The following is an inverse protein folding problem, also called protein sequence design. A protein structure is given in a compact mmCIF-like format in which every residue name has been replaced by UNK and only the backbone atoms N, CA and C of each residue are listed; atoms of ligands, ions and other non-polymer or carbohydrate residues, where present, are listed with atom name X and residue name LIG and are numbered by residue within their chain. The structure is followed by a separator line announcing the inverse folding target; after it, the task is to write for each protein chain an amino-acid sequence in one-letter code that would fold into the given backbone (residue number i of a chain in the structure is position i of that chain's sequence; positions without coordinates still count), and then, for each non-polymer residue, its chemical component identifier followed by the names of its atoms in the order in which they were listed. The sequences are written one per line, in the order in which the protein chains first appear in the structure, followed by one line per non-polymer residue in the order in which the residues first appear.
data_IF_344625814148
#
_entry.id   IF_344625814148
#
_cell.length_a   1.000
_cell.length_b   1.000
_cell.length_c   1.000
_cell.angle_alpha   90.00
_cell.angle_beta   90.00
_cell.angle_gamma   90.00
#
_symmetry.space_group_name_H-M   'P 1'
#
loop_
_entity.id
_entity.type
_entity.pdbx_description
1 polymer ?
#
# COMPACT_ATOMS: atom_id res chain seq x y z
N UNK A 1 -35.91 -50.75 -1.39
CA UNK A 1 -37.14 -49.85 -1.85
C UNK A 1 -37.15 -48.15 -1.54
N UNK A 2 -37.23 -47.73 -2.36
CA UNK A 2 -37.08 -46.22 -2.24
C UNK A 2 -36.01 -45.18 -2.33
N UNK A 3 -35.24 -44.93 -3.54
CA UNK A 3 -35.05 -43.08 -3.97
C UNK A 3 -35.84 -42.29 -3.17
N UNK A 4 -35.15 -41.34 -2.70
CA UNK A 4 -35.59 -39.73 -3.03
C UNK A 4 -34.24 -39.05 -2.99
N UNK A 5 -34.42 -38.58 -4.26
CA UNK A 5 -33.08 -37.63 -4.69
C UNK A 5 -33.96 -36.26 -3.98
N UNK A 6 -32.39 -35.13 -3.09
CA UNK A 6 -32.18 -33.96 -3.49
C UNK A 6 -31.17 -33.26 -4.21
N UNK A 7 -31.74 -33.09 -5.15
CA UNK A 7 -30.96 -32.40 -6.61
C UNK A 7 -30.93 -30.85 -5.08
N UNK A 8 -29.45 -30.56 -4.22
CA UNK A 8 -28.98 -29.47 -4.20
C UNK A 8 -28.61 -28.37 -5.28
N UNK A 9 -29.57 -27.27 -5.61
CA UNK A 9 -28.94 -26.39 -6.47
C UNK A 9 -28.53 -25.27 -5.71
N UNK A 10 -27.01 -25.27 -5.66
CA UNK A 10 -25.78 -24.42 -5.20
C UNK A 10 -25.38 -23.22 -6.22
N UNK A 11 -26.66 -22.40 -6.03
CA UNK A 11 -26.57 -20.99 -6.24
C UNK A 11 -24.54 -20.27 -5.97
N UNK A 12 -23.81 -19.95 -6.81
CA UNK A 12 -22.21 -19.26 -6.84
C UNK A 12 -22.61 -17.93 -6.19
N UNK A 13 -23.03 -17.68 -5.17
CA UNK A 13 -22.98 -16.37 -4.59
C UNK A 13 -21.21 -16.30 -4.11
N UNK A 14 -20.53 -16.36 -4.34
CA UNK A 14 -18.82 -15.77 -4.55
C UNK A 14 -18.76 -14.59 -3.81
N UNK A 15 -18.92 -14.42 -2.57
CA UNK A 15 -18.36 -13.09 -1.82
C UNK A 15 -17.45 -12.81 -1.87
N UNK A 16 -16.72 -12.02 -2.00
CA UNK A 16 -15.51 -10.83 -2.74
C UNK A 16 -14.68 -11.25 -1.97
N UNK A 17 -15.07 -11.50 -0.51
CA UNK A 17 -14.06 -11.25 0.59
C UNK A 17 -13.38 -12.65 0.63
N UNK A 18 -13.85 -13.85 0.21
CA UNK A 18 -13.32 -14.71 0.00
C UNK A 18 -11.54 -15.22 -0.77
N UNK A 19 -11.62 -14.76 -1.86
CA UNK A 19 -10.78 -14.58 -2.81
C UNK A 19 -9.68 -13.20 -1.84
N UNK A 20 -9.71 -12.22 -1.42
CA UNK A 20 -9.25 -11.51 -1.17
C UNK A 20 -8.61 -12.30 0.14
N UNK A 21 -8.34 -13.13 0.63
CA UNK A 21 -7.96 -13.36 1.72
C UNK A 21 -6.78 -14.37 1.34
N UNK A 22 -7.51 -15.24 0.27
CA UNK A 22 -6.63 -16.32 -0.15
C UNK A 22 -5.17 -15.85 -1.05
N UNK A 23 -5.43 -14.54 -1.39
CA UNK A 23 -4.69 -14.26 -2.31
C UNK A 23 -3.37 -13.66 -1.52
N UNK A 24 -3.77 -13.28 0.11
CA UNK A 24 -2.71 -12.33 1.08
C UNK A 24 -1.95 -13.99 1.63
N UNK A 25 -2.53 -15.01 1.83
CA UNK A 25 -2.32 -16.04 2.44
C UNK A 25 -1.26 -17.07 1.70
N UNK A 26 -1.51 -16.86 0.21
CA UNK A 26 -0.74 -17.41 -0.82
C UNK A 26 0.62 -16.64 -0.80
N UNK A 27 1.03 -15.41 -1.04
CA UNK A 27 2.02 -15.05 -1.11
C UNK A 27 3.34 -14.95 0.20
N UNK A 28 2.64 -15.58 0.89
CA UNK A 28 4.02 -15.60 2.17
C UNK A 28 4.20 -17.52 1.90
N UNK A 29 3.48 -18.20 1.41
CA UNK A 29 3.70 -19.78 0.97
C UNK A 29 4.88 -19.64 -0.22
N UNK A 30 4.20 -18.94 -0.61
CA UNK A 30 4.58 -18.57 -2.39
C UNK A 30 6.51 -18.97 -2.42
N UNK A 31 7.33 -18.10 -1.28
CA UNK A 31 8.66 -18.01 -1.32
C UNK A 31 9.12 -18.92 -0.54
N UNK A 32 8.35 -20.00 0.33
CA UNK A 32 8.26 -21.00 0.87
C UNK A 32 8.22 -22.08 0.08
N UNK A 33 7.46 -22.54 -0.39
CA UNK A 33 7.18 -23.63 -1.59
C UNK A 33 8.49 -23.87 -2.59
N UNK A 34 9.15 -22.66 -3.48
CA UNK A 34 10.32 -22.60 -3.97
C UNK A 34 11.09 -23.25 -3.40
N UNK A 35 11.88 -23.46 -1.74
CA UNK A 35 12.58 -24.04 -1.39
C UNK A 35 12.62 -25.60 -1.99
N UNK A 36 13.41 -26.14 -2.95
CA UNK A 36 14.10 -27.16 -3.30
C UNK A 36 13.72 -27.62 -4.55
N UNK A 37 12.61 -26.67 -5.80
CA UNK A 37 12.51 -26.96 -6.98
C UNK A 37 13.25 -26.70 -7.68
N UNK A 38 13.51 -27.39 -8.82
CA UNK A 38 14.91 -27.26 -9.94
C UNK A 38 14.46 -26.05 -10.30
N UNK A 39 16.01 -25.67 -10.65
CA UNK A 39 16.04 -24.09 -11.41
C UNK A 39 15.25 -24.63 -13.36
N UNK A 40 14.47 -23.46 -13.21
CA UNK A 40 13.66 -23.63 -14.71
C UNK A 40 12.30 -24.70 -14.37
N UNK A 41 11.91 -25.09 -13.79
CA UNK A 41 10.48 -25.47 -13.71
C UNK A 41 9.59 -24.48 -13.41
N UNK A 42 8.52 -24.25 -14.19
CA UNK A 42 7.48 -23.34 -14.35
C UNK A 42 6.77 -23.60 -13.12
N UNK A 43 6.44 -22.76 -12.50
CA UNK A 43 5.99 -22.59 -11.25
C UNK A 43 4.28 -22.08 -11.04
N UNK A 44 3.25 -22.68 -11.78
CA UNK A 44 1.80 -22.13 -11.33
C UNK A 44 1.36 -22.10 -9.96
N UNK A 45 1.28 -21.04 -9.48
CA UNK A 45 0.32 -21.02 -8.23
C UNK A 45 -1.11 -21.49 -8.23
N UNK A 46 -1.09 -22.79 -8.06
CA UNK A 46 -2.63 -23.95 -8.39
C UNK A 46 -3.85 -23.45 -7.87
N UNK A 47 -4.71 -23.47 -8.77
CA UNK A 47 -6.03 -23.26 -8.55
C UNK A 47 -7.28 -22.19 -8.47
N UNK A 48 -6.51 -21.16 -8.96
CA UNK A 48 -7.21 -19.93 -8.45
C UNK A 48 -8.46 -19.24 -9.62
N UNK A 49 -7.74 -19.61 -10.93
CA UNK A 49 -9.07 -19.20 -11.94
C UNK A 49 -8.54 -20.10 -13.11
N UNK A 50 -9.98 -20.29 -13.92
CA UNK A 50 -9.71 -20.62 -14.80
C UNK A 50 -8.93 -20.50 -16.49
N UNK A 51 -8.39 -20.55 -16.85
CA UNK A 51 -7.55 -20.47 -18.10
C UNK A 51 -8.52 -20.12 -18.84
N UNK A 52 -8.87 -18.50 -19.42
CA UNK A 52 -9.54 -18.40 -20.39
C UNK A 52 -8.93 -17.50 -21.65
N UNK A 53 -8.98 -18.06 -23.03
CA UNK A 53 -8.33 -17.19 -23.94
C UNK A 53 -10.11 -16.29 -24.77
N UNK A 54 -9.43 -14.76 -24.96
CA UNK A 54 -9.87 -13.98 -25.94
C UNK A 54 -9.74 -12.84 -26.84
N UNK A 55 -9.83 -12.83 -27.95
CA UNK A 55 -9.40 -12.15 -29.05
C UNK A 55 -9.80 -11.08 -29.20
N UNK A 56 -9.01 -9.53 -29.67
CA UNK A 56 -9.56 -8.29 -30.40
C UNK A 56 -8.92 -8.75 -31.62
N UNK A 57 -9.54 -9.07 -32.63
CA UNK A 57 -8.74 -9.16 -34.59
C UNK A 57 -9.78 -7.45 -34.97
N UNK A 58 -8.25 -6.85 -35.75
CA UNK A 58 -8.13 -5.77 -36.04
C UNK A 58 -8.37 -5.25 -37.43
N UNK A 59 -9.76 -5.71 -37.95
CA UNK A 59 -9.87 -6.05 -39.25
C UNK A 59 -10.09 -4.42 -40.16
N UNK A 60 -10.18 -4.38 -41.52
CA UNK A 60 -10.55 -3.08 -41.92
C UNK A 60 -11.89 -2.41 -42.00
N UNK A 61 -12.63 -3.54 -41.71
CA UNK A 61 -13.94 -3.43 -41.11
C UNK A 61 -14.24 -2.99 -39.79
N UNK A 62 -13.48 -3.28 -38.77
CA UNK A 62 -13.97 -2.67 -37.50
C UNK A 62 -12.88 -3.60 -36.71
N UNK A 63 -13.12 -3.72 -34.93
CA UNK A 63 -13.08 -4.09 -34.47
C UNK A 63 -13.55 -5.55 -34.05
N UNK A 64 -13.03 -6.55 -34.18
CA UNK A 64 -13.63 -8.06 -33.96
C UNK A 64 -13.43 -8.54 -32.48
N UNK A 65 -14.05 -8.86 -31.39
CA UNK A 65 -14.18 -9.20 -30.21
C UNK A 65 -14.71 -11.14 -30.05
N UNK A 66 -13.80 -11.55 -29.75
CA UNK A 66 -14.05 -13.40 -29.47
C UNK A 66 -13.83 -13.80 -27.83
N UNK A 67 -14.43 -14.06 -27.68
CA UNK A 67 -14.78 -14.65 -26.20
C UNK A 67 -14.57 -15.84 -25.87
N UNK A 68 -13.93 -16.63 -25.22
CA UNK A 68 -13.81 -18.43 -25.43
C UNK A 68 -13.50 -19.02 -26.62
N UNK A 69 -12.08 -18.56 -27.13
CA UNK A 69 -11.56 -19.06 -28.02
C UNK A 69 -10.68 -19.69 -27.98
N UNK A 70 -10.79 -21.14 -28.92
CA UNK A 70 -10.41 -22.84 -28.41
C UNK A 70 -8.75 -21.75 -29.42
N UNK A 71 -7.93 -23.10 -29.29
CA UNK A 71 -6.77 -22.97 -30.18
C UNK A 71 -6.59 -23.19 -31.75
N UNK A 72 -7.90 -24.16 -31.87
CA UNK A 72 -8.14 -24.01 -33.93
C UNK A 72 -8.19 -23.16 -34.11
N UNK A 73 -9.12 -22.29 -33.32
CA UNK A 73 -9.76 -20.91 -33.67
C UNK A 73 -8.70 -19.75 -33.84
N UNK A 74 -7.87 -19.87 -32.54
CA UNK A 74 -6.46 -18.81 -32.48
C UNK A 74 -5.19 -19.07 -33.56
N UNK A 75 -5.21 -20.22 -34.23
CA UNK A 75 -4.45 -20.77 -35.11
C UNK A 75 -4.87 -20.41 -36.79
N UNK A 76 -6.24 -20.03 -36.44
CA UNK A 76 -6.96 -19.85 -37.90
C UNK A 76 -6.82 -17.91 -37.91
N UNK A 77 -7.08 -17.73 -36.68
CA UNK A 77 -6.85 -15.86 -36.81
C UNK A 77 -5.36 -15.02 -36.51
N UNK A 78 -4.28 -16.12 -36.14
CA UNK A 78 -3.12 -15.54 -36.18
C UNK A 78 -2.74 -16.29 -38.11
N UNK A 79 -3.31 -17.17 -38.55
CA UNK A 79 -2.97 -17.67 -40.01
C UNK A 79 -3.39 -16.28 -41.08
N UNK A 80 -4.72 -15.75 -40.79
CA UNK A 80 -5.30 -14.35 -41.58
C UNK A 80 -4.16 -13.64 -41.52
N UNK A 81 -3.43 -13.46 -40.73
CA UNK A 81 -2.17 -12.12 -40.32
C UNK A 81 -2.37 -10.81 -39.62
N UNK A 82 -4.21 -10.30 -39.58
CA UNK A 82 -4.40 -9.54 -39.19
C UNK A 82 -3.62 -9.06 -37.81
N UNK A 83 -3.86 -7.93 -37.88
CA UNK A 83 -3.08 -7.38 -35.99
C UNK A 83 -4.61 -7.83 -35.34
N UNK A 84 -3.74 -8.61 -33.89
CA UNK A 84 -4.10 -9.07 -32.91
C UNK A 84 -3.90 -8.88 -31.58
N UNK A 85 -5.43 -8.52 -31.20
CA UNK A 85 -4.61 -8.36 -29.41
C UNK A 85 -5.36 -9.49 -28.07
N UNK A 86 -4.49 -10.96 -28.17
CA UNK A 86 -4.67 -11.79 -27.51
C UNK A 86 -4.49 -11.91 -25.56
N UNK A 87 -5.74 -12.16 -25.16
CA UNK A 87 -5.87 -12.01 -23.36
C UNK A 87 -6.07 -13.09 -23.13
N UNK A 88 -5.23 -13.78 -22.52
CA UNK A 88 -5.30 -14.98 -21.54
C UNK A 88 -5.40 -14.40 -20.51
N UNK A 89 -6.07 -15.09 -19.46
CA UNK A 89 -6.76 -14.78 -18.24
C UNK A 89 -6.72 -16.02 -17.59
N UNK A 90 -6.14 -15.53 -16.45
CA UNK A 90 -6.07 -16.78 -15.14
C UNK A 90 -4.83 -18.01 -15.79
N UNK A 91 -4.37 -18.15 -15.07
CA UNK A 91 -3.15 -19.26 -14.81
C UNK A 91 -3.22 -20.75 -14.64
N UNK A 92 -4.69 -21.20 -14.68
CA UNK A 92 -4.28 -22.73 -14.14
C UNK A 92 -4.28 -23.76 -15.30
N UNK A 93 -4.36 -23.57 -16.16
CA UNK A 93 -4.50 -24.28 -17.24
C UNK A 93 -2.59 -24.27 -17.93
N UNK A 94 -1.71 -24.91 -17.70
CA UNK A 94 -0.72 -24.85 -18.09
C UNK A 94 -0.21 -24.84 -19.32
N UNK A 95 -1.24 -26.65 -19.72
CA UNK A 95 -1.18 -26.94 -21.15
C UNK A 95 -1.60 -26.03 -22.02
N UNK A 96 -2.72 -25.32 -21.79
CA UNK A 96 -3.36 -24.27 -22.92
C UNK A 96 -2.78 -23.20 -22.63
N UNK A 97 -1.71 -22.55 -21.95
CA UNK A 97 -1.04 -21.17 -21.89
C UNK A 97 0.06 -21.90 -22.87
N UNK A 98 0.96 -22.83 -22.47
CA UNK A 98 2.15 -23.42 -23.47
C UNK A 98 1.88 -23.65 -25.15
N UNK A 99 0.80 -23.93 -25.20
CA UNK A 99 0.25 -23.98 -26.11
C UNK A 99 -0.26 -23.32 -27.41
N UNK A 100 -1.00 -22.11 -26.50
CA UNK A 100 -0.88 -20.64 -27.23
C UNK A 100 0.06 -19.77 -27.12
N UNK A 101 1.23 -20.15 -26.29
CA UNK A 101 2.71 -19.48 -26.69
C UNK A 101 3.27 -20.13 -27.76
N UNK A 102 3.14 -21.51 -28.05
CA UNK A 102 3.50 -21.72 -29.36
C UNK A 102 2.91 -21.91 -30.58
N UNK A 103 1.88 -21.46 -30.55
CA UNK A 103 0.80 -21.10 -31.59
C UNK A 103 1.22 -19.38 -31.98
N UNK A 104 1.64 -18.63 -30.73
CA UNK A 104 2.13 -17.20 -30.76
C UNK A 104 3.61 -16.86 -31.13
N UNK A 105 4.48 -18.15 -31.08
CA UNK A 105 6.00 -18.24 -31.71
C UNK A 105 6.30 -17.44 -30.27
N UNK A 106 6.07 -17.08 -28.96
CA UNK A 106 6.49 -16.12 -27.83
C UNK A 106 7.81 -17.12 -27.39
N UNK A 107 8.35 -16.35 -27.75
CA UNK A 107 10.35 -16.68 -27.12
C UNK A 107 10.37 -17.55 -25.69
N UNK A 108 10.91 -18.69 -25.98
CA UNK A 108 10.70 -19.59 -24.73
C UNK A 108 11.78 -18.97 -23.38
N UNK A 109 12.50 -17.76 -23.58
CA UNK A 109 13.05 -17.25 -22.34
C UNK A 109 11.82 -16.12 -21.57
N UNK A 110 10.70 -16.16 -22.50
CA UNK A 110 9.12 -15.16 -21.77
C UNK A 110 8.46 -15.91 -21.30
N UNK A 111 8.46 -17.34 -21.20
CA UNK A 111 7.45 -17.63 -20.54
C UNK A 111 7.22 -17.91 -19.41
N UNK A 112 8.55 -18.38 -18.72
CA UNK A 112 8.75 -18.34 -17.24
C UNK A 112 8.49 -17.14 -16.82
N UNK A 113 8.91 -15.99 -16.65
CA UNK A 113 8.47 -14.27 -16.64
C UNK A 113 6.42 -14.48 -16.74
N UNK A 114 5.99 -14.67 -17.71
CA UNK A 114 4.55 -14.46 -17.76
C UNK A 114 4.08 -15.56 -17.15
N UNK A 115 4.07 -16.78 -16.84
CA UNK A 115 3.18 -17.27 -15.80
C UNK A 115 3.77 -17.66 -14.45
N UNK A 116 5.11 -17.77 -14.03
CA UNK A 116 5.72 -17.44 -12.81
C UNK A 116 5.50 -16.60 -12.33
N UNK A 117 4.17 -16.20 -11.30
CA UNK A 117 3.62 -15.27 -10.25
C UNK A 117 4.09 -15.64 -8.89
N UNK A 118 4.95 -14.48 -8.35
CA UNK A 118 5.40 -13.12 -8.90
C UNK A 118 6.10 -13.11 -8.97
N UNK A 119 6.08 -12.46 -10.47
CA UNK A 119 7.87 -12.09 -10.95
C UNK A 119 8.24 -10.49 -10.51
N UNK A 120 9.08 -10.10 -10.82
CA UNK A 120 9.67 -8.65 -10.79
C UNK A 120 9.08 -8.03 -11.76
N UNK A 121 8.32 -6.51 -11.59
CA UNK A 121 8.75 -5.90 -13.02
C UNK A 121 9.73 -5.42 -13.68
N UNK A 122 9.78 -6.06 -14.94
CA UNK A 122 10.59 -5.68 -15.56
C UNK A 122 10.25 -5.56 -17.12
N UNK A 123 11.04 -5.21 -17.98
CA UNK A 123 10.91 -4.76 -19.51
C UNK A 123 12.25 -5.60 -20.68
N UNK A 124 12.07 -6.97 -21.13
CA UNK A 124 12.90 -7.34 -21.90
C UNK A 124 12.66 -7.72 -23.10
N UNK A 125 13.55 -7.23 -24.37
CA UNK A 125 13.61 -7.31 -25.44
C UNK A 125 14.51 -8.60 -25.96
N UNK A 126 14.07 -9.75 -26.86
CA UNK A 126 14.25 -10.57 -27.16
C UNK A 126 13.94 -10.85 -28.32
N UNK A 127 14.52 -11.07 -29.90
CA UNK A 127 14.54 -11.23 -31.01
C UNK A 127 13.13 -10.85 -31.57
N UNK A 128 13.16 -9.74 -31.80
CA UNK A 128 11.69 -8.53 -32.11
C UNK A 128 11.09 -9.12 -31.30
N UNK A 129 10.90 -9.52 -30.21
CA UNK A 129 9.98 -10.00 -29.39
C UNK A 129 10.13 -8.54 -27.84
N UNK A 130 8.92 -8.10 -27.33
CA UNK A 130 9.34 -7.11 -26.20
C UNK A 130 8.24 -7.47 -25.25
N UNK A 131 8.86 -8.22 -24.10
CA UNK A 131 7.77 -8.19 -22.59
C UNK A 131 7.67 -7.62 -21.96
N UNK A 132 6.51 -7.05 -21.46
CA UNK A 132 6.85 -6.14 -20.22
C UNK A 132 5.76 -7.31 -18.80
N UNK A 133 6.57 -7.03 -17.86
CA UNK A 133 5.48 -7.42 -16.84
C UNK A 133 5.35 -6.59 -15.66
N UNK A 134 4.24 -6.13 -15.94
CA UNK A 134 4.02 -5.19 -14.35
C UNK A 134 2.80 -5.91 -13.49
N UNK A 135 2.57 -5.02 -12.49
CA UNK A 135 1.29 -5.38 -11.67
C UNK A 135 0.13 -4.66 -11.60
N UNK A 136 -0.71 -4.86 -11.00
CA UNK A 136 -1.64 -3.87 -10.80
C UNK A 136 -2.06 -3.91 -9.30
N UNK A 137 -1.88 -2.25 -9.04
CA UNK A 137 -1.95 -2.31 -7.52
C UNK A 137 -3.76 -2.27 -6.93
N UNK A 138 -3.56 -2.76 -5.85
CA UNK A 138 -5.44 -2.48 -5.15
C UNK A 138 -4.91 -2.40 -3.79
N UNK A 139 -5.79 -1.57 -3.30
CA UNK A 139 -6.41 -1.84 -1.63
C UNK A 139 -7.78 -2.80 -1.73
N UNK A 140 -7.53 -3.20 -0.80
CA UNK A 140 -8.50 -4.36 -0.20
C UNK A 140 -9.35 -3.21 1.15
N UNK A 141 -10.51 -3.74 1.92
CA UNK A 141 -11.22 -2.97 2.50
C UNK A 141 -10.12 -3.08 4.02
N UNK A 142 -9.22 -3.38 4.37
CA UNK A 142 -8.34 -3.31 4.97
C UNK A 142 -7.25 -2.46 4.94
N UNK A 143 -7.07 -1.45 3.90
CA UNK A 143 -5.75 -1.05 3.95
C UNK A 143 -4.80 -1.89 3.50
N UNK A 144 -4.92 -3.05 2.83
CA UNK A 144 -3.95 -4.38 2.52
C UNK A 144 -3.88 -4.41 0.90
N UNK A 145 -2.46 -3.67 0.59
CA UNK A 145 -2.07 -4.11 -0.72
C UNK A 145 -2.54 -5.25 -1.37
N UNK A 146 -3.03 -5.77 -1.99
CA UNK A 146 -2.98 -6.47 -3.30
C UNK A 146 -2.52 -6.05 -4.67
N UNK A 147 -1.57 -7.19 -5.14
CA UNK A 147 -0.82 -6.90 -6.57
C UNK A 147 -1.19 -8.12 -7.23
N UNK A 148 -1.25 -7.68 -8.20
CA UNK A 148 -2.04 -8.84 -9.38
C UNK A 148 -1.26 -8.70 -10.95
N UNK A 149 -0.56 -9.77 -11.18
CA UNK A 149 0.86 -9.55 -12.35
C UNK A 149 -0.06 -9.79 -13.61
N UNK A 150 0.59 -8.92 -14.73
CA UNK A 150 0.52 -8.30 -15.42
C UNK A 150 1.45 -8.59 -16.91
N UNK A 151 1.56 -10.01 -17.73
CA UNK A 151 2.30 -9.94 -18.58
C UNK A 151 1.86 -9.56 -19.71
N UNK A 152 2.86 -8.82 -20.69
CA UNK A 152 2.22 -8.17 -22.10
C UNK A 152 3.52 -8.53 -22.74
N UNK A 153 3.24 -9.14 -24.02
CA UNK A 153 4.32 -9.08 -24.71
C UNK A 153 3.70 -8.72 -26.31
N UNK A 154 4.73 -8.40 -26.73
CA UNK A 154 4.36 -7.76 -28.47
C UNK A 154 5.26 -8.32 -29.11
N UNK A 155 4.38 -8.82 -30.48
CA UNK A 155 5.45 -9.68 -30.77
C UNK A 155 4.64 -9.53 -32.88
N UNK A 156 5.69 -8.58 -33.30
CA UNK A 156 5.36 -8.20 -34.51
C UNK A 156 3.69 -7.22 -34.26
N UNK A 157 2.85 -8.27 -35.28
CA UNK A 157 1.37 -7.93 -35.26
C UNK A 157 0.45 -8.23 -34.00
N UNK A 158 0.84 -8.76 -33.03
CA UNK A 158 0.50 -9.64 -32.41
C UNK A 158 0.27 -9.33 -30.95
N UNK A 159 -0.44 -8.95 -30.36
CA UNK A 159 -0.29 -8.37 -28.73
C UNK A 159 -0.62 -9.40 -27.79
N UNK A 160 0.19 -9.75 -26.60
CA UNK A 160 -0.39 -11.14 -25.89
C UNK A 160 -0.85 -10.18 -24.43
N UNK A 161 -1.83 -10.38 -23.87
CA UNK A 161 -1.63 -9.92 -22.39
C UNK A 161 -1.80 -11.32 -21.33
N UNK A 162 -1.23 -11.64 -20.57
CA UNK A 162 -1.12 -12.99 -19.38
C UNK A 162 -1.94 -11.95 -18.29
N UNK A 163 -3.42 -11.88 -17.69
CA UNK A 163 -3.62 -11.61 -16.50
C UNK A 163 -3.58 -12.78 -15.32
N UNK A 164 -2.75 -12.49 -14.32
CA UNK A 164 -2.35 -13.53 -12.68
C UNK A 164 -4.55 -13.95 -12.82
N UNK A 165 -5.02 -12.93 -12.48
CA UNK A 165 -6.72 -12.55 -12.63
C UNK A 165 -7.50 -12.27 -12.95
N UNK A 166 -8.38 -13.23 -13.77
CA UNK A 166 -9.61 -12.77 -15.06
C UNK A 166 -10.97 -11.61 -14.16
N UNK A 167 -10.84 -10.45 -14.76
CA UNK A 167 -11.70 -9.71 -14.69
C UNK A 167 -12.56 -9.26 -15.93
N UNK A 168 -13.83 -8.81 -15.37
CA UNK A 168 -14.60 -9.20 -16.40
C UNK A 168 -14.54 -7.83 -17.54
N UNK A 169 -13.95 -6.68 -16.96
CA UNK A 169 -13.80 -5.71 -17.65
C UNK A 169 -12.33 -5.14 -17.41
N UNK A 170 -10.98 -5.71 -17.61
CA UNK A 170 -9.55 -5.28 -17.37
C UNK A 170 -9.30 -4.15 -17.91
N UNK A 171 -9.62 -4.08 -18.86
CA UNK A 171 -9.26 -2.67 -19.57
C UNK A 171 -10.59 -1.67 -20.13
N UNK A 172 -11.68 -0.94 -19.00
CA UNK A 172 -12.11 -0.52 -19.79
C UNK A 172 -11.99 0.84 -20.62
N UNK A 173 -11.18 1.72 -20.03
CA UNK A 173 -10.77 3.06 -20.55
C UNK A 173 -10.42 2.41 -22.50
N UNK A 174 -9.24 1.64 -22.75
CA UNK A 174 -8.62 1.28 -23.78
C UNK A 174 -9.94 0.43 -24.39
N UNK A 175 -10.85 -0.57 -23.76
CA UNK A 175 -11.85 -0.91 -24.40
C UNK A 175 -13.02 0.26 -25.16
N UNK A 176 -13.37 1.08 -24.79
CA UNK A 176 -14.37 2.07 -24.96
C UNK A 176 -13.44 3.07 -26.27
N UNK A 177 -11.91 3.52 -26.15
CA UNK A 177 -11.25 3.97 -26.70
C UNK A 177 -10.91 3.24 -28.25
N UNK A 178 -10.81 1.76 -28.05
CA UNK A 178 -11.29 0.87 -29.06
C UNK A 178 -12.22 0.97 -30.28
N UNK A 179 -13.56 1.01 -29.39
CA UNK A 179 -15.03 1.04 -30.07
C UNK A 179 -15.00 2.24 -30.34
N UNK A 180 -14.76 3.02 -30.31
CA UNK A 180 -14.35 4.98 -30.95
C UNK A 180 -13.81 4.94 -32.18
N UNK A 181 -13.06 4.10 -31.99
CA UNK A 181 -11.71 4.93 -33.37
C UNK A 181 -12.24 4.24 -34.45
N UNK A 182 -11.99 5.16 -35.41
CA UNK A 182 -12.65 5.33 -36.92
C UNK A 182 -11.19 5.59 -37.61
N UNK A 183 -10.29 5.32 -38.79
CA UNK A 183 -10.46 4.09 -39.32
C UNK A 183 -9.50 2.80 -37.64
N UNK A 184 -10.23 1.34 -37.62
CA UNK A 184 -9.22 0.16 -36.83
C UNK A 184 -7.98 0.76 -36.88
N UNK A 185 -7.68 -0.01 -35.46
CA UNK A 185 -5.85 0.03 -35.61
C UNK A 185 -5.31 -0.91 -36.60
N UNK A 186 -4.12 -0.23 -37.07
CA UNK A 186 -3.80 -1.41 -37.84
C UNK A 186 -2.38 -1.98 -37.34
N UNK A 187 -1.51 -2.50 -37.93
CA UNK A 187 -0.36 -3.41 -37.70
C UNK A 187 0.35 -2.44 -37.25
N UNK A 188 0.57 -1.32 -37.54
CA UNK A 188 1.78 -0.23 -37.22
C UNK A 188 0.81 -0.11 -35.81
N UNK A 189 -0.50 0.26 -35.26
CA UNK A 189 -0.53 0.60 -34.11
C UNK A 189 -0.92 -0.20 -33.15
N UNK A 190 -0.35 -1.64 -33.19
CA UNK A 190 -0.54 -2.69 -31.98
C UNK A 190 0.52 -2.12 -31.14
N UNK A 191 1.27 -1.45 -31.00
CA UNK A 191 2.49 -0.66 -29.78
C UNK A 191 1.65 -0.16 -29.71
N UNK A 192 0.85 0.98 -29.90
CA UNK A 192 0.00 2.23 -29.07
C UNK A 192 -0.71 1.30 -28.42
N UNK A 193 -1.40 0.60 -28.35
CA UNK A 193 -2.45 -0.66 -27.31
C UNK A 193 -1.45 -1.03 -26.49
N UNK A 194 -0.14 -1.77 -26.39
CA UNK A 194 0.77 -2.07 -25.19
C UNK A 194 0.94 -0.23 -24.38
N UNK A 195 1.53 0.20 -25.13
CA UNK A 195 1.45 1.42 -23.59
C UNK A 195 0.15 1.68 -23.20
N UNK A 196 -0.62 1.75 -23.92
CA UNK A 196 -2.12 2.28 -23.61
C UNK A 196 -2.86 1.26 -22.54
N UNK A 197 -2.23 -0.17 -22.74
CA UNK A 197 -2.46 -1.11 -21.38
C UNK A 197 -1.35 -1.05 -20.50
N UNK A 198 -0.54 -0.44 -20.39
CA UNK A 198 0.62 0.09 -19.79
C UNK A 198 0.14 0.69 -18.64
N UNK A 199 -0.23 2.00 -19.64
CA UNK A 199 -0.93 3.86 -19.16
C UNK A 199 -2.15 3.09 -17.94
N UNK A 200 -3.18 2.43 -18.61
CA UNK A 200 -4.03 2.03 -17.82
C UNK A 200 -4.10 1.11 -16.41
N UNK A 201 -3.27 -0.07 -16.49
CA UNK A 201 -2.31 -0.33 -15.40
C UNK A 201 -2.04 0.67 -14.36
N UNK A 202 -1.28 1.39 -14.82
CA UNK A 202 -0.42 2.82 -14.19
C UNK A 202 -1.60 3.40 -13.24
N UNK A 203 -2.66 3.74 -14.04
CA UNK A 203 -3.40 4.96 -13.29
C UNK A 203 -4.63 4.19 -12.31
N UNK A 204 -4.73 2.70 -12.10
CA UNK A 204 -5.11 2.06 -10.98
C UNK A 204 -4.09 2.44 -9.91
N UNK A 205 -3.29 2.59 -10.06
CA UNK A 205 -1.98 2.67 -8.50
C UNK A 205 -2.85 4.50 -7.98
N UNK A 206 -3.10 5.43 -8.83
CA UNK A 206 -3.70 6.89 -8.46
C UNK A 206 -4.40 6.72 -7.32
N UNK A 207 -5.52 6.21 -7.41
CA UNK A 207 -6.38 6.08 -6.15
C UNK A 207 -6.15 6.08 -5.07
N UNK A 208 -5.08 4.77 -5.51
CA UNK A 208 -4.36 4.37 -4.04
C UNK A 208 -3.64 4.98 -3.06
N UNK A 209 -2.94 5.94 -4.24
CA UNK A 209 -2.20 7.20 -3.82
C UNK A 209 -3.14 7.89 -2.77
N UNK A 210 -3.87 8.30 -3.92
CA UNK A 210 -4.62 9.43 -2.94
C UNK A 210 -5.36 8.93 -1.62
N UNK A 211 -5.78 7.79 -1.74
CA UNK A 211 -6.51 6.84 -0.49
C UNK A 211 -5.25 7.03 0.58
N UNK A 212 -4.49 6.91 0.24
CA UNK A 212 -3.07 6.91 1.34
C UNK A 212 -2.91 8.33 1.69
N UNK A 213 -3.10 9.43 0.84
CA UNK A 213 -2.67 10.62 0.97
C UNK A 213 -3.33 11.01 2.20
N UNK A 214 -5.12 10.92 1.92
CA UNK A 214 -6.07 11.14 2.22
C UNK A 214 -5.60 10.99 3.82
N UNK A 215 -5.59 9.29 4.39
CA UNK A 215 -5.04 8.79 5.65
C UNK A 215 -4.14 9.11 6.33
N UNK A 216 -3.06 9.59 5.53
CA UNK A 216 -1.95 10.15 6.25
C UNK A 216 -2.69 11.54 7.12
N UNK A 217 -3.32 12.73 6.08
CA UNK A 217 -3.68 13.48 6.56
C UNK A 217 -4.02 13.77 8.25
N UNK A 218 -5.20 12.83 8.00
CA UNK A 218 -6.00 12.42 9.01
C UNK A 218 -5.28 11.92 10.41
N UNK A 219 -4.40 11.27 10.17
CA UNK A 219 -3.33 10.51 11.47
C UNK A 219 -2.02 11.41 11.31
N UNK A 220 -2.24 12.85 10.91
CA UNK A 220 -0.75 13.33 11.33
C UNK A 220 -1.82 14.48 12.04
N UNK A 221 -3.00 14.92 11.76
CA UNK A 221 -4.10 15.75 12.50
C UNK A 221 -4.07 15.16 14.22
N UNK A 222 -4.58 13.45 13.92
CA UNK A 222 -4.17 12.42 14.97
C UNK A 222 -3.03 12.62 15.64
N UNK A 223 -2.26 12.88 15.32
CA UNK A 223 -0.98 12.46 15.97
C UNK A 223 -0.50 13.90 16.96
N UNK A 224 -1.39 15.12 16.76
CA UNK A 224 -0.77 16.27 17.54
C UNK A 224 -2.10 16.35 18.48
N UNK A 225 -3.52 15.49 17.90
CA UNK A 225 -4.62 16.22 18.65
C UNK A 225 -4.73 15.24 19.75
N UNK A 226 -5.00 13.78 19.55
CA UNK A 226 -5.07 12.07 20.30
C UNK A 226 -3.95 11.42 20.15
N UNK A 227 -2.62 11.79 20.46
CA UNK A 227 -1.49 10.73 20.17
C UNK A 227 -2.21 9.34 20.92
N UNK A 228 -2.02 8.36 19.89
CA UNK A 228 -2.43 7.02 20.70
C UNK A 228 -1.15 5.85 19.63
N UNK A 229 -1.51 4.85 20.24
CA UNK A 229 -0.69 3.86 19.81
C UNK A 229 -0.97 3.65 18.41
N UNK A 230 -2.39 3.18 18.18
CA UNK A 230 -3.04 3.24 16.66
C UNK A 230 -2.31 4.31 15.63
N UNK A 231 -2.25 5.43 16.14
CA UNK A 231 -2.07 6.27 14.91
C UNK A 231 -0.55 6.11 14.38
N UNK A 232 0.42 5.23 15.13
CA UNK A 232 2.05 5.12 14.99
C UNK A 232 1.65 3.53 14.16
N UNK A 233 0.91 2.86 14.49
CA UNK A 233 0.84 1.72 14.02
C UNK A 233 0.36 1.90 12.56
N UNK A 234 -1.10 3.09 12.20
CA UNK A 234 -1.20 2.96 10.56
C UNK A 234 -0.42 3.57 9.83
N UNK A 235 0.37 4.56 10.51
CA UNK A 235 1.58 4.85 9.78
C UNK A 235 2.80 4.05 9.00
N UNK A 236 3.20 3.15 10.22
CA UNK A 236 3.90 2.11 9.63
C UNK A 236 3.32 1.19 9.03
N UNK A 237 2.15 0.95 8.61
CA UNK A 237 1.36 0.41 8.04
C UNK A 237 1.35 0.62 6.74
N UNK A 238 0.59 1.88 6.44
CA UNK A 238 0.84 2.86 5.74
C UNK A 238 2.51 3.19 5.17
N UNK A 239 3.69 3.33 5.60
CA UNK A 239 4.35 2.92 4.99
C UNK A 239 5.06 1.97 4.30
N UNK A 240 4.74 1.03 5.28
CA UNK A 240 5.25 -0.82 4.62
C UNK A 240 4.40 -0.69 3.03
N UNK A 241 2.91 -0.34 3.18
CA UNK A 241 2.52 -0.12 1.57
C UNK A 241 2.94 0.79 0.62
N UNK A 242 3.24 1.87 1.16
CA UNK A 242 4.20 2.78 -0.20
C UNK A 242 5.46 2.34 -0.52
N UNK A 243 6.08 1.45 0.63
CA UNK A 243 7.56 0.76 0.39
C UNK A 243 6.95 -0.34 -0.96
N UNK A 244 6.29 -1.47 -0.90
CA UNK A 244 5.73 -2.19 -1.78
C UNK A 244 5.64 -1.62 -3.04
N UNK A 245 4.35 -0.63 -3.18
CA UNK A 245 4.39 -0.02 -4.36
C UNK A 245 5.78 0.43 -4.67
N UNK A 246 6.57 1.44 -4.23
CA UNK A 246 7.68 1.74 -5.05
C UNK A 246 8.45 0.95 -5.05
N UNK A 247 8.68 -0.43 -4.31
CA UNK A 247 9.33 -1.67 -4.54
C UNK A 247 9.21 -2.35 -6.79
N UNK A 248 7.36 -2.06 -6.67
CA UNK A 248 7.02 -2.60 -7.93
C UNK A 248 7.16 -1.32 -9.21
N UNK A 249 7.30 0.00 -8.68
CA UNK A 249 7.39 1.36 -9.82
C UNK A 249 8.70 0.98 -10.24
N UNK A 250 9.95 1.14 -9.51
CA UNK A 250 10.89 1.52 -9.20
C UNK A 250 11.98 0.83 -10.67
N UNK A 251 11.80 -0.44 -10.88
CA UNK A 251 12.50 -1.14 -11.81
C UNK A 251 11.78 -0.61 -13.26
N UNK A 252 10.14 -0.66 -13.18
CA UNK A 252 9.55 0.20 -14.50
C UNK A 252 10.31 1.12 -15.09
N UNK A 253 10.46 1.93 -14.20
CA UNK A 253 11.36 3.70 -14.14
C UNK A 253 12.28 3.32 -15.00
N UNK A 254 13.43 2.69 -14.34
CA UNK A 254 14.48 2.51 -15.00
C UNK A 254 14.70 1.71 -16.52
N UNK A 255 13.85 1.03 -16.62
CA UNK A 255 13.98 -0.16 -17.65
C UNK A 255 13.15 0.80 -18.44
N UNK A 256 12.00 1.61 -18.58
CA UNK A 256 11.62 2.40 -19.65
C UNK A 256 12.29 3.27 -19.95
N UNK A 257 13.69 3.89 -19.50
CA UNK A 257 14.37 5.04 -19.88
C UNK A 257 15.48 3.84 -21.08
N UNK A 258 15.65 2.81 -21.10
CA UNK A 258 16.53 2.03 -21.34
C UNK A 258 16.04 1.75 -22.40
N UNK A 259 14.51 1.49 -22.46
CA UNK A 259 13.57 1.13 -23.70
C UNK A 259 13.83 1.75 -24.61
N UNK A 260 13.41 3.35 -24.08
CA UNK A 260 13.08 4.77 -25.13
C UNK A 260 14.71 5.32 -25.48
N UNK A 261 16.03 4.74 -24.71
CA UNK A 261 17.03 4.88 -25.57
C UNK A 261 17.41 4.05 -26.42
N UNK A 262 17.43 2.84 -26.24
CA UNK A 262 18.17 2.10 -27.50
C UNK A 262 17.10 1.48 -28.54
N UNK A 263 16.04 2.02 -28.46
CA UNK A 263 15.18 2.53 -30.17
C UNK A 263 15.17 0.92 -30.74
N UNK A 264 14.85 0.35 -30.00
CA UNK A 264 14.23 -1.52 -30.48
C UNK A 264 13.90 -1.64 -32.09
N UNK A 265 14.67 -1.77 -32.51
CA UNK A 265 13.79 -2.42 -33.54
C UNK A 265 12.35 -2.88 -33.97
N UNK A 266 11.57 -2.84 -32.86
CA UNK A 266 10.05 -3.29 -32.23
C UNK A 266 9.06 -2.56 -32.50
N UNK A 267 9.78 -1.28 -31.71
CA UNK A 267 8.77 -0.04 -31.72
C UNK A 267 8.50 0.80 -32.54
N UNK A 268 7.55 1.51 -33.40
CA UNK A 268 7.44 2.79 -34.34
C UNK A 268 7.93 3.82 -33.38
N UNK A 269 8.26 5.15 -34.38
CA UNK A 269 8.39 6.56 -33.85
C UNK A 269 7.26 7.00 -33.17
N UNK A 270 6.34 6.37 -33.24
CA UNK A 270 4.60 6.71 -32.72
C UNK A 270 4.59 6.16 -31.29
N UNK A 271 5.00 5.23 -31.07
CA UNK A 271 4.72 4.50 -30.02
C UNK A 271 5.98 4.57 -28.89
N UNK A 272 7.15 5.10 -29.16
CA UNK A 272 8.07 5.73 -28.64
C UNK A 272 7.56 6.86 -27.64
N UNK A 273 7.18 7.66 -28.06
CA UNK A 273 6.17 8.98 -27.52
C UNK A 273 5.32 8.80 -27.18
N UNK A 274 4.50 7.52 -26.46
CA UNK A 274 3.45 7.04 -25.93
C UNK A 274 4.40 6.36 -24.76
N UNK A 275 5.49 5.53 -25.24
CA UNK A 275 6.57 5.57 -23.57
C UNK A 275 7.09 6.62 -23.08
N UNK A 276 7.09 7.89 -23.68
CA UNK A 276 7.83 8.47 -22.45
C UNK A 276 6.47 8.94 -22.00
N UNK A 277 5.45 9.11 -22.69
CA UNK A 277 4.38 9.35 -21.64
C UNK A 277 4.15 8.19 -20.21
N UNK A 278 4.07 7.18 -20.83
CA UNK A 278 3.60 5.85 -19.60
C UNK A 278 5.37 6.11 -18.63
N UNK A 279 6.31 6.45 -19.01
CA UNK A 279 7.29 7.19 -18.47
C UNK A 279 7.75 8.24 -17.40
N UNK A 280 6.71 9.15 -17.59
CA UNK A 280 6.64 10.65 -16.80
C UNK A 280 5.25 10.13 -16.13
N UNK A 281 4.13 9.46 -15.97
CA UNK A 281 3.45 9.08 -14.84
C UNK A 281 4.35 7.86 -13.82
N UNK A 282 4.92 7.20 -14.83
CA UNK A 282 6.00 6.15 -13.73
C UNK A 282 6.57 7.33 -12.67
N UNK A 283 7.36 8.53 -13.37
CA UNK A 283 7.91 9.20 -12.10
C UNK A 283 7.00 9.50 -11.21
N UNK A 284 5.66 10.18 -11.55
CA UNK A 284 4.71 11.01 -11.19
C UNK A 284 4.61 10.16 -9.72
N UNK A 285 3.82 8.81 -10.07
CA UNK A 285 3.97 7.83 -9.17
C UNK A 285 4.87 7.05 -8.25
N UNK A 286 6.19 6.73 -9.00
CA UNK A 286 7.05 7.14 -7.71
C UNK A 286 7.74 8.23 -7.06
N UNK A 287 7.36 9.65 -7.23
CA UNK A 287 7.73 10.93 -6.66
C UNK A 287 6.27 10.70 -5.34
N UNK A 288 5.35 10.94 -5.78
CA UNK A 288 3.99 10.84 -4.77
C UNK A 288 4.53 10.09 -3.59
N UNK A 289 4.70 8.41 -4.24
CA UNK A 289 4.85 7.45 -3.34
C UNK A 289 6.22 7.72 -2.19
N UNK A 290 7.14 8.35 -2.61
CA UNK A 290 8.32 8.78 -1.97
C UNK A 290 7.75 9.80 -1.21
N UNK A 291 6.72 10.89 -1.77
CA UNK A 291 6.64 12.15 -0.72
C UNK A 291 5.72 11.68 0.67
N UNK A 292 4.48 10.51 -0.09
CA UNK A 292 3.62 9.97 1.05
C UNK A 292 4.43 9.27 2.15
N UNK A 293 5.74 8.38 1.92
CA UNK A 293 6.45 7.96 2.34
C UNK A 293 7.33 8.76 3.74
N UNK A 294 7.61 10.13 3.08
CA UNK A 294 8.16 10.60 4.21
C UNK A 294 7.42 11.52 4.99
N UNK A 295 6.14 11.86 4.38
CA UNK A 295 5.00 12.41 5.51
C UNK A 295 4.36 11.36 6.66
N UNK A 296 4.23 10.20 6.63
CA UNK A 296 4.61 8.95 7.68
C UNK A 296 6.01 8.77 8.14
N UNK A 297 7.31 9.61 8.01
CA UNK A 297 7.89 9.99 8.52
C UNK A 297 8.00 11.12 9.63
N UNK A 298 7.09 11.48 9.22
CA UNK A 298 6.62 13.29 9.58
C UNK A 298 5.58 13.16 10.64
N UNK A 299 4.68 12.01 10.66
CA UNK A 299 3.53 11.57 11.08
C UNK A 299 4.23 11.00 12.62
N UNK A 300 5.51 10.30 12.84
CA UNK A 300 5.67 9.73 13.59
C UNK A 300 6.83 10.18 14.04
N UNK A 301 7.34 11.23 14.07
CA UNK A 301 8.19 12.30 14.41
C UNK A 301 7.04 12.87 15.45
N UNK A 302 5.97 13.73 14.79
CA UNK A 302 5.17 14.70 15.58
C UNK A 302 4.36 14.20 16.83
N UNK A 303 3.97 12.69 16.61
CA UNK A 303 3.41 11.54 17.69
C UNK A 303 4.60 11.47 19.05
N UNK A 304 5.78 11.05 18.24
CA UNK A 304 6.68 11.35 19.57
C UNK A 304 6.69 12.77 20.16
N UNK A 305 6.64 13.58 19.51
CA UNK A 305 7.38 14.97 20.24
C UNK A 305 5.75 15.00 21.05
N UNK A 306 4.38 15.02 20.61
CA UNK A 306 3.33 15.02 20.96
C UNK A 306 3.61 14.29 22.59
N UNK A 307 3.40 13.05 22.31
CA UNK A 307 4.30 12.30 23.47
C UNK A 307 5.09 12.83 24.87
N UNK A 308 6.05 13.63 24.43
CA UNK A 308 7.22 14.17 24.71
C UNK A 308 6.39 15.67 25.80
N UNK A 309 5.92 16.24 24.92
CA UNK A 309 5.38 17.29 25.50
C UNK A 309 3.95 16.58 26.71
N UNK A 310 3.46 15.82 26.61
CA UNK A 310 2.30 14.95 27.49
C UNK A 310 3.18 15.02 28.56
N UNK A 311 4.42 13.70 28.38
CA UNK A 311 4.92 13.33 30.04
C UNK A 311 5.56 14.90 30.27
N UNK A 312 6.36 15.76 30.01
CA UNK A 312 6.50 16.94 30.77
C UNK A 312 5.54 17.74 31.38
N UNK A 313 4.17 17.45 30.50
CA UNK A 313 3.16 18.56 31.14
C UNK A 313 2.63 17.92 32.68
N UNK A 314 2.76 16.14 32.54
CA UNK A 314 2.61 15.76 33.64
C UNK A 314 3.59 15.42 34.61
N UNK A 315 5.00 15.13 34.43
CA UNK A 315 6.16 16.20 34.90
C UNK A 315 6.35 17.39 35.82
N UNK A 316 5.71 18.49 35.01
CA UNK A 316 5.65 19.73 35.71
C UNK A 316 4.17 19.76 36.52
N UNK A 317 2.71 19.15 36.33
CA UNK A 317 1.95 18.71 37.52
C UNK A 317 2.55 18.23 38.78
N UNK A 318 2.88 17.00 38.34
CA UNK A 318 4.08 16.33 39.69
C UNK A 318 4.95 17.55 40.26
N UNK A 319 5.59 17.87 39.89
CA UNK A 319 6.61 19.31 40.56
C UNK A 319 5.71 19.72 41.60
N UNK A 320 4.85 20.77 40.95
CA UNK A 320 4.28 22.04 41.43
C UNK A 320 3.57 20.97 42.73
N UNK A 321 2.71 20.31 42.37
CA UNK A 321 2.05 19.55 43.81
C UNK A 321 3.06 19.11 45.03
N UNK A 322 4.00 18.38 43.98
CA UNK A 322 5.52 18.20 45.34
C UNK A 322 5.82 19.29 45.88
N UNK A 323 6.41 20.12 45.29
CA UNK A 323 7.03 21.45 45.39
C UNK A 323 5.95 21.83 46.78
N UNK A 324 4.95 22.24 46.54
CA UNK A 324 3.46 22.50 47.54
C UNK A 324 3.76 21.86 48.72
N UNK A 325 3.60 20.66 48.43
CA UNK A 325 3.18 19.66 49.51
C UNK A 325 4.43 19.34 50.53
N UNK A 326 4.96 18.82 49.55
CA UNK A 326 6.64 18.34 50.75
C UNK A 326 7.26 18.88 51.95
N UNK A 327 7.15 20.44 51.56
CA UNK A 327 7.38 21.11 52.74
C UNK A 327 6.68 21.64 53.89
N UNK A 328 4.99 21.23 53.19
CA UNK A 328 4.12 21.38 54.35
C UNK A 328 4.00 19.87 55.00
N UNK A 329 3.97 18.98 54.04
CA UNK A 329 3.93 17.66 55.45
C UNK A 329 5.20 17.93 56.18
N UNK A 330 6.26 18.15 55.82
CA UNK A 330 7.75 18.29 56.56
C UNK A 330 7.43 18.60 57.82
N UNK A 331 6.38 19.99 57.72
CA UNK A 331 6.43 20.67 59.21
C UNK A 331 5.20 20.00 59.69
N UNK A 332 3.99 19.52 59.47
CA UNK A 332 3.30 18.85 60.22
C UNK A 332 3.63 17.87 60.39
N UNK A 333 4.77 16.90 60.03
CA UNK A 333 5.30 15.64 60.47
C UNK A 333 6.32 16.37 61.64
N UNK A 334 7.14 17.55 61.62
CA UNK A 334 7.91 17.57 62.86
C UNK A 334 7.01 18.09 63.85
N UNK A 335 5.77 18.88 63.74
CA UNK A 335 4.79 18.72 64.72
C UNK A 335 3.91 18.02 65.18
N UNK A 336 3.82 17.34 64.78
CA UNK A 336 3.55 15.66 64.63
C UNK A 336 4.02 14.66 65.83
N UNK A 337 5.45 15.32 66.76
CA UNK A 337 6.21 14.41 66.95
C UNK A 337 5.85 14.72 68.52
N UNK A 338 6.04 13.84 69.27
CA UNK A 338 5.61 13.64 70.58
C UNK A 338 6.56 13.24 71.53
N UNK A 339 7.94 15.00 71.35
CA UNK A 339 8.83 15.09 72.27
C UNK A 339 7.84 15.58 73.97
N UNK A 340 8.32 15.15 75.41
CA UNK A 340 7.76 15.53 76.37
C UNK A 340 8.70 16.64 76.53
N UNK A 341 7.36 17.68 76.98
CA UNK A 341 8.60 19.42 76.90
C UNK A 341 8.85 19.32 78.88
N UNK A 342 8.56 18.26 79.71
CA UNK A 342 8.74 18.56 80.85
C UNK A 342 10.38 17.92 80.68
N UNK A 343 10.94 17.58 80.19
CA UNK A 343 12.67 16.45 80.03
C UNK A 343 13.51 18.10 79.24
N UNK A 344 13.07 18.68 78.76
CA UNK A 344 14.23 19.61 78.24
C UNK A 344 13.17 21.03 77.82
N UNK A 345 13.59 22.15 77.96
CA UNK A 345 12.86 23.42 77.63
C UNK A 345 13.13 23.64 75.70
N UNK A 346 13.98 22.81 75.38
CA UNK A 346 14.08 22.62 73.85
C UNK A 346 13.02 21.31 73.25
N UNK A 347 11.81 20.66 73.94
CA UNK A 347 11.35 20.09 73.55
C UNK A 347 9.92 20.24 73.11
N UNK A 348 9.75 21.36 71.73
CA UNK A 348 8.54 21.61 70.94
C UNK A 348 7.35 22.50 72.12
N UNK A 349 8.43 24.01 72.52
CA UNK A 349 8.17 24.48 73.55
C UNK A 349 6.71 25.41 72.71
N UNK A 350 6.50 25.64 71.66
CA UNK A 350 5.67 26.14 70.75
C UNK A 350 3.96 25.09 70.79
N UNK A 351 3.98 24.18 71.41
CA UNK A 351 2.74 23.18 71.76
C UNK A 351 2.30 23.95 73.08
N UNK A 352 2.96 24.34 73.73
CA UNK A 352 2.32 25.12 75.12
C UNK A 352 2.02 25.98 74.57
N UNK A 353 2.11 26.78 73.60
CA UNK A 353 1.84 28.13 73.79
C UNK A 353 0.50 28.53 72.65
N UNK A 354 -0.43 29.49 73.43
CA UNK A 354 -1.84 29.59 73.59
C UNK A 354 -2.35 29.94 71.90
N UNK A 355 -1.48 30.55 70.97
CA UNK A 355 -1.67 30.69 69.53
C UNK A 355 -0.65 29.76 69.09
N UNK A 356 -0.06 28.85 69.65
CA UNK A 356 0.89 28.05 68.70
C UNK A 356 0.48 27.24 67.78
N UNK A 357 -0.90 26.74 67.58
CA UNK A 357 -1.26 26.09 66.60
C UNK A 357 -1.84 27.11 65.40
N UNK A 358 -2.68 28.46 65.58
CA UNK A 358 -3.21 28.83 64.50
C UNK A 358 -1.92 29.33 63.73
N UNK A 359 -0.52 29.66 64.49
CA UNK A 359 0.49 30.39 63.72
C UNK A 359 1.11 29.57 63.23
N UNK A 360 1.08 28.39 63.17
CA UNK A 360 1.71 26.93 62.85
C UNK A 360 0.88 27.10 61.51
N UNK A 361 -0.02 26.91 61.21
CA UNK A 361 -1.16 26.74 60.54
C UNK A 361 -0.92 28.14 58.91
N UNK A 362 -0.86 29.62 59.57
CA UNK A 362 -0.51 30.89 59.23
C UNK A 362 0.78 30.74 58.56
N UNK A 363 1.78 30.28 58.98
CA UNK A 363 3.09 30.28 58.37
C UNK A 363 2.84 28.81 57.53
N UNK A 364 2.80 27.48 57.70
CA UNK A 364 2.44 26.77 56.25
C UNK A 364 1.52 27.43 54.74
N UNK A 365 0.45 28.37 55.63
CA UNK A 365 -0.64 28.84 54.18
C UNK A 365 0.82 29.95 53.44
N UNK A 366 1.67 30.81 54.54
CA UNK A 366 2.65 31.82 53.85
C UNK A 366 3.58 30.92 52.74
N UNK A 367 3.98 29.83 53.31
CA UNK A 367 4.89 29.22 52.72
C UNK A 367 4.56 29.15 51.56
N UNK A 368 3.41 28.13 51.45
CA UNK A 368 2.22 27.48 50.28
C UNK A 368 2.19 28.76 49.58
N UNK A 369 1.78 29.83 49.40
CA UNK A 369 1.34 31.45 48.92
C UNK A 369 2.71 31.90 48.26
N UNK A 370 4.11 31.73 48.79
CA UNK A 370 5.27 32.10 48.72
C UNK A 370 5.11 31.07 47.25
N UNK A 371 5.50 29.82 47.63
CA UNK A 371 5.58 28.93 46.41
C UNK A 371 4.62 29.11 45.45
N UNK A 372 3.71 29.39 45.58
CA UNK A 372 2.32 29.67 44.01
C UNK A 372 2.37 30.18 43.87
N UNK A 373 2.98 31.47 44.14
CA UNK A 373 3.15 32.97 43.40
C UNK A 373 5.12 32.80 42.64
N UNK A 374 5.76 32.21 43.57
CA UNK A 374 6.54 31.81 42.85
C UNK A 374 6.77 30.84 41.51
N UNK A 375 5.90 30.23 41.56
CA UNK A 375 5.50 29.45 40.58
C UNK A 375 5.11 29.56 38.90
N UNK A 376 3.70 30.77 39.89
CA UNK A 376 3.03 31.67 39.01
C UNK A 376 4.47 32.44 38.22
N UNK A 377 4.78 33.20 38.71
CA UNK A 377 5.56 34.60 38.03
C UNK A 377 6.67 33.48 36.91
N UNK A 378 6.87 32.13 37.32
CA UNK A 378 7.67 31.36 36.38
C UNK A 378 7.09 30.85 34.99
N UNK A 379 5.59 31.15 35.07
CA UNK A 379 5.20 31.02 34.12
C UNK A 379 4.64 29.53 33.85
N UNK A 380 4.52 28.46 35.12
CA UNK A 380 4.38 27.06 35.36
C UNK A 380 2.86 26.94 35.15
N UNK A 381 2.09 27.46 35.22
CA UNK A 381 0.68 27.78 34.96
C UNK A 381 0.30 28.31 33.71
N UNK A 382 1.02 28.97 33.14
CA UNK A 382 0.48 29.72 31.85
C UNK A 382 0.22 28.70 30.46
N UNK A 383 0.59 27.07 30.84
CA UNK A 383 0.36 26.06 29.57
C UNK A 383 -0.96 25.27 29.81
N UNK A 384 -1.43 25.77 31.03
CA UNK A 384 -2.96 24.98 31.53
C UNK A 384 -4.27 25.75 30.83
N UNK A 385 -4.10 26.91 30.30
CA UNK A 385 -4.89 27.80 29.63
C UNK A 385 -4.72 27.45 28.18
N UNK A 386 -3.97 27.14 27.59
CA UNK A 386 -3.72 26.94 26.12
C UNK A 386 -4.60 26.07 25.39
N UNK A 387 -5.85 25.19 25.47
CA UNK A 387 -7.12 25.19 24.47
C UNK A 387 -7.27 26.45 23.92
N UNK A 388 -7.05 27.09 22.94
CA UNK A 388 -7.13 27.68 21.70
C UNK A 388 -6.88 27.40 20.41
#
# INVERSE_FOLDING_TARGET
VVESGVTAQLSPHLDGRGLALTANVLKSRRLAERLGDLPGALYVHGGIAPTTVSVLAFRPSGVEHRQYVDLAELELLVAEGCPLWVRLKGLADQQLLHRVFACLEVPEPMHQPLIDTPQRTRVDALGGALLVVMHRLSSTSGNRLVSEQVGLVLLGKVLLSVEEVPRPVAFPELTRWLDQLQPPPTAGDIDDILFFLMDEVLDEVLPLLEQLSDGLDELEEASIRRPSPRVLRQAYEMRSTLRQVRGMIWPLRSQLIVLIRQSYRVLDKGAIKGFREVSSHVDVIFETAELLRHQCDGVTASYMASISNRMNQVMKMLTIISSIFVPLTFIAGVYGMNFNPDKSPWNMPELNAYYGYPLCIAFMILIAGIQMFMLWRRGWFQDWTGTR
#
